data_IF_596552448554
#
_entry.id   IF_596552448554
#
_cell.length_a   1.000
_cell.length_b   1.000
_cell.length_c   1.000
_cell.angle_alpha   90.00
_cell.angle_beta   90.00
_cell.angle_gamma   90.00
#
_symmetry.space_group_name_H-M   'P 1'
#
loop_
_entity.id
_entity.type
_entity.pdbx_description
1 polymer ?
#
# COMPACT_ATOMS: atom_id res chain seq x y z
N UNK A 1 18.63 1.53 -73.58
CA UNK A 1 19.40 0.76 -72.57
C UNK A 1 19.36 1.68 -71.48
N UNK A 2 18.30 1.82 -70.97
CA UNK A 2 17.50 1.09 -69.69
C UNK A 2 18.64 0.09 -68.83
N UNK A 3 17.87 0.90 -67.70
CA UNK A 3 18.61 -0.60 -66.32
C UNK A 3 19.65 0.68 -65.32
N UNK A 4 19.29 -0.09 -63.93
CA UNK A 4 18.25 -0.01 -63.06
C UNK A 4 18.33 0.51 -61.78
N UNK A 5 17.32 0.65 -60.82
CA UNK A 5 17.29 1.05 -59.54
C UNK A 5 18.23 0.65 -58.49
N UNK A 6 18.56 0.88 -57.40
CA UNK A 6 18.45 0.47 -56.08
C UNK A 6 18.94 1.20 -55.21
N UNK A 7 17.45 1.83 -54.34
CA UNK A 7 17.54 2.16 -53.55
C UNK A 7 17.33 1.45 -52.37
N UNK A 8 18.32 1.05 -51.45
CA UNK A 8 18.43 -0.02 -50.02
C UNK A 8 18.01 1.00 -49.31
N UNK A 9 16.89 1.30 -49.07
CA UNK A 9 16.15 1.77 -47.53
C UNK A 9 16.75 1.41 -46.24
N UNK A 10 17.80 1.88 -45.31
CA UNK A 10 18.02 1.49 -44.58
C UNK A 10 17.00 1.67 -43.31
N UNK A 11 16.26 0.81 -43.18
CA UNK A 11 15.15 0.28 -42.02
C UNK A 11 16.07 0.94 -40.71
N UNK A 12 15.96 1.64 -39.74
CA UNK A 12 16.29 2.02 -38.55
C UNK A 12 15.64 1.56 -38.21
N UNK A 13 15.89 0.19 -36.94
CA UNK A 13 14.89 -0.66 -35.27
C UNK A 13 14.63 1.15 -35.14
N UNK A 14 13.26 0.40 -34.81
CA UNK A 14 11.73 1.32 -34.36
C UNK A 14 12.34 1.27 -32.50
N UNK A 15 12.99 2.64 -32.07
CA UNK A 15 13.33 2.91 -30.88
C UNK A 15 12.22 2.35 -30.01
N UNK A 16 12.70 1.39 -29.22
CA UNK A 16 11.55 1.03 -27.89
C UNK A 16 12.59 2.14 -26.90
N UNK A 17 11.92 3.85 -26.28
CA UNK A 17 12.11 4.48 -25.80
C UNK A 17 12.04 3.77 -24.22
N UNK A 18 12.96 3.57 -23.90
CA UNK A 18 13.26 2.77 -22.29
C UNK A 18 12.60 3.96 -21.29
N UNK A 19 11.76 3.71 -20.73
CA UNK A 19 10.71 4.79 -19.29
C UNK A 19 11.44 5.06 -18.73
N UNK A 20 12.82 6.05 -18.73
CA UNK A 20 13.59 6.12 -17.34
C UNK A 20 12.85 6.82 -16.45
N UNK A 21 12.65 8.34 -17.21
CA UNK A 21 11.74 9.53 -16.54
C UNK A 21 10.77 8.93 -15.85
N UNK A 22 9.46 7.79 -15.88
CA UNK A 22 8.66 7.62 -14.52
C UNK A 22 9.64 6.56 -13.66
N UNK A 23 10.58 5.92 -13.30
CA UNK A 23 11.18 5.23 -12.44
C UNK A 23 12.10 6.34 -11.48
N UNK A 24 12.63 7.62 -12.44
CA UNK A 24 13.37 8.47 -11.80
C UNK A 24 11.70 9.31 -10.62
N UNK A 25 10.93 9.96 -11.47
CA UNK A 25 9.89 10.46 -10.54
C UNK A 25 9.57 9.47 -9.53
N UNK A 26 8.96 7.86 -9.38
CA UNK A 26 9.31 7.14 -8.41
C UNK A 26 10.08 7.42 -7.21
N UNK A 27 11.30 7.22 -7.43
CA UNK A 27 12.76 7.22 -6.57
C UNK A 27 12.43 8.61 -5.38
N UNK A 28 11.73 10.12 -6.60
CA UNK A 28 12.14 10.99 -5.87
C UNK A 28 10.72 11.39 -5.24
N UNK A 29 9.93 10.70 -5.36
CA UNK A 29 8.76 10.50 -4.59
C UNK A 29 9.01 9.73 -2.96
N UNK A 30 9.59 8.89 -3.26
CA UNK A 30 9.89 7.96 -2.70
C UNK A 30 10.87 8.55 -1.10
N UNK A 31 11.98 9.57 -1.74
CA UNK A 31 12.66 10.14 -1.17
C UNK A 31 11.87 11.12 0.47
N UNK A 32 10.93 11.93 -0.64
CA UNK A 32 9.96 13.12 0.14
C UNK A 32 9.24 12.21 1.41
N UNK A 33 8.89 10.68 1.40
CA UNK A 33 8.20 10.24 2.30
C UNK A 33 9.11 9.89 4.15
N UNK A 34 10.37 10.20 3.63
CA UNK A 34 11.96 9.71 4.42
C UNK A 34 11.68 10.76 5.65
N UNK A 35 11.86 10.20 6.80
CA UNK A 35 11.32 11.44 8.11
C UNK A 35 11.18 10.32 9.74
N UNK A 36 10.49 11.21 10.47
CA UNK A 36 10.19 10.75 11.80
C UNK A 36 8.55 11.48 11.68
N UNK A 37 7.86 10.32 12.26
CA UNK A 37 6.54 10.58 11.93
C UNK A 37 6.01 10.08 13.47
N UNK A 38 4.68 10.82 13.79
CA UNK A 38 3.92 10.45 15.19
C UNK A 38 2.64 9.81 14.38
N UNK A 39 2.20 8.65 15.28
CA UNK A 39 1.13 8.02 14.65
C UNK A 39 0.01 8.35 15.98
N UNK A 40 -1.06 8.35 15.16
CA UNK A 40 -2.23 7.86 16.44
C UNK A 40 -3.25 6.98 15.47
N UNK A 41 -3.71 5.87 16.63
CA UNK A 41 -4.11 4.87 16.36
C UNK A 41 -5.27 4.51 17.48
N UNK A 42 -6.37 4.57 17.08
CA UNK A 42 -7.56 4.78 18.27
C UNK A 42 -7.72 3.22 19.11
N UNK A 43 -7.54 2.14 18.30
CA UNK A 43 -7.67 1.00 18.50
C UNK A 43 -6.69 0.62 19.48
N UNK A 44 -5.63 1.40 19.52
CA UNK A 44 -4.43 0.79 20.26
C UNK A 44 -4.75 1.45 21.53
N UNK A 45 -4.72 3.22 21.02
CA UNK A 45 -5.06 4.11 22.32
C UNK A 45 -6.15 4.02 23.48
N UNK A 46 -7.01 3.40 23.25
CA UNK A 46 -8.48 2.48 23.95
C UNK A 46 -8.06 1.34 24.42
N UNK A 47 -7.48 0.88 24.07
CA UNK A 47 -7.14 -0.78 24.41
C UNK A 47 -6.27 -0.60 25.52
N UNK A 48 -5.12 0.03 25.73
CA UNK A 48 -4.07 0.28 26.35
C UNK A 48 -3.72 1.39 27.28
N UNK A 49 -3.73 1.25 28.16
CA UNK A 49 -3.66 3.00 29.63
C UNK A 49 -2.26 2.99 29.29
N UNK A 50 -0.88 2.40 28.76
CA UNK A 50 0.53 3.26 29.01
C UNK A 50 0.82 2.56 27.79
N UNK A 51 0.69 2.86 27.04
CA UNK A 51 1.80 3.00 25.54
C UNK A 51 2.95 4.15 25.18
N UNK A 52 4.00 4.40 25.18
CA UNK A 52 4.64 4.99 24.14
C UNK A 52 4.17 5.46 23.27
N UNK A 53 4.96 6.82 22.59
CA UNK A 53 4.88 7.86 21.76
C UNK A 53 4.67 6.59 20.41
N UNK A 54 3.38 6.32 19.46
CA UNK A 54 3.42 5.62 18.73
C UNK A 54 4.04 6.23 17.30
N UNK A 55 4.86 5.47 16.89
CA UNK A 55 5.97 6.54 15.73
C UNK A 55 6.72 5.58 14.75
N UNK A 56 6.36 6.28 13.08
CA UNK A 56 6.96 5.70 12.37
C UNK A 56 8.22 6.36 12.05
N UNK A 57 9.39 5.60 11.68
CA UNK A 57 11.10 6.14 11.34
C UNK A 57 11.39 5.64 10.13
N UNK A 58 10.87 6.35 8.68
CA UNK A 58 11.25 5.57 7.39
C UNK A 58 12.22 6.46 6.88
N UNK A 59 13.18 5.16 6.44
CA UNK A 59 14.36 5.54 5.92
C UNK A 59 14.54 4.94 4.25
N UNK A 60 15.58 5.18 3.53
CA UNK A 60 16.03 4.29 2.51
C UNK A 60 16.11 2.78 2.70
N UNK A 61 15.44 1.92 1.91
CA UNK A 61 15.37 0.54 2.16
C UNK A 61 16.56 -0.06 1.39
N UNK A 62 15.93 -1.46 1.14
CA UNK A 62 17.15 -2.52 0.80
C UNK A 62 17.45 -2.69 -0.74
N UNK A 63 16.79 -2.10 -1.15
CA UNK A 63 16.53 -2.15 -2.32
C UNK A 63 15.67 -0.81 -2.97
N UNK A 64 15.99 -0.52 -4.44
CA UNK A 64 15.44 0.76 -5.24
C UNK A 64 14.10 0.40 -5.53
N UNK A 65 13.20 1.73 -4.97
CA UNK A 65 11.62 1.49 -5.21
C UNK A 65 11.39 1.00 -3.70
N UNK A 66 12.05 0.62 -2.73
CA UNK A 66 11.74 -0.19 -1.56
C UNK A 66 12.37 0.62 -0.23
N UNK A 67 11.09 1.74 0.29
CA UNK A 67 11.79 2.14 1.69
C UNK A 67 11.71 0.76 2.90
N UNK A 68 12.44 1.17 4.02
CA UNK A 68 12.27 1.01 4.97
C UNK A 68 12.30 1.58 6.34
N UNK A 69 11.35 1.46 7.01
CA UNK A 69 11.01 2.25 8.72
C UNK A 69 10.78 1.28 9.56
N UNK A 70 11.57 1.78 10.72
CA UNK A 70 11.22 1.28 12.08
C UNK A 70 9.67 1.90 12.50
N UNK A 71 8.77 0.90 13.18
CA UNK A 71 7.71 0.87 13.54
C UNK A 71 7.84 0.87 15.32
N UNK A 72 7.42 1.41 15.60
CA UNK A 72 6.88 1.43 17.38
C UNK A 72 5.56 1.84 17.32
N UNK A 73 4.54 0.55 17.83
CA UNK A 73 3.47 1.48 18.30
C UNK A 73 2.43 0.76 19.09
N UNK A 74 3.63 0.87 20.48
CA UNK A 74 3.72 0.47 21.96
C UNK A 74 3.33 -0.96 22.05
N UNK A 75 2.55 -1.78 21.93
CA UNK A 75 2.27 -2.79 22.32
C UNK A 75 2.92 -3.72 20.88
N UNK A 76 3.54 -3.63 19.99
CA UNK A 76 4.50 -3.50 18.91
C UNK A 76 5.08 -2.78 18.58
N UNK A 77 6.79 -3.70 18.00
CA UNK A 77 7.71 -3.11 17.25
C UNK A 77 8.23 -3.59 15.78
N UNK A 78 8.59 -2.96 15.24
CA UNK A 78 9.20 -4.25 13.83
C UNK A 78 9.84 -3.04 12.57
N UNK A 79 9.86 -3.78 11.98
CA UNK A 79 10.55 -3.15 10.70
C UNK A 79 9.07 -3.18 9.70
N UNK A 80 8.85 -2.27 8.53
CA UNK A 80 8.11 -2.03 7.64
C UNK A 80 8.78 -1.71 6.36
N UNK A 81 8.19 -2.68 5.18
CA UNK A 81 8.58 -2.10 4.11
C UNK A 81 7.53 -1.00 3.31
N UNK A 82 7.83 -0.37 2.39
CA UNK A 82 7.27 0.46 1.65
C UNK A 82 7.27 0.55 0.12
N UNK A 83 6.16 0.85 -0.35
CA UNK A 83 6.87 1.13 -1.69
C UNK A 83 5.27 1.54 -2.40
N UNK A 84 5.15 1.96 -3.73
CA UNK A 84 4.30 2.50 -4.67
C UNK A 84 3.65 1.28 -5.38
N UNK A 85 4.36 0.66 -5.45
CA UNK A 85 4.18 -1.05 -6.68
C UNK A 85 3.96 -2.16 -5.48
N UNK A 86 2.87 -2.42 -5.32
CA UNK A 86 2.37 -3.69 -4.34
C UNK A 86 3.37 -4.69 -4.67
N UNK A 87 2.99 -4.80 -6.00
CA UNK A 87 4.15 -6.57 -6.89
C UNK A 87 5.17 -6.45 -6.13
N UNK A 88 5.90 -5.15 -6.20
CA UNK A 88 7.47 -4.80 -6.19
C UNK A 88 7.87 -5.25 -4.72
N UNK A 89 6.51 -5.27 -3.55
CA UNK A 89 6.64 -5.56 -2.43
C UNK A 89 6.65 -7.23 -2.33
N UNK A 90 5.74 -7.63 -2.45
CA UNK A 90 5.26 -9.30 -2.93
C UNK A 90 6.93 -9.86 -3.62
N UNK A 91 7.09 -9.32 -4.74
CA UNK A 91 8.34 -9.70 -5.52
C UNK A 91 9.60 -9.97 -4.25
N UNK A 92 9.76 -9.32 -3.15
CA UNK A 92 11.23 -8.53 -2.50
C UNK A 92 10.65 -9.38 -0.93
N UNK A 93 9.98 -9.79 -0.83
CA UNK A 93 9.26 -10.35 0.48
C UNK A 93 8.97 -11.97 0.12
N UNK A 94 8.16 -12.13 -0.89
CA UNK A 94 8.15 -13.55 -1.30
C UNK A 94 6.76 -14.08 -1.13
N UNK A 95 6.17 -15.02 -2.01
CA UNK A 95 4.65 -15.39 -2.00
C UNK A 95 4.35 -15.96 -0.63
N UNK A 96 5.57 -17.08 -0.25
CA UNK A 96 5.00 -17.88 1.04
C UNK A 96 5.21 -17.05 2.52
N UNK A 97 5.62 -15.68 2.30
CA UNK A 97 5.82 -14.99 3.72
C UNK A 97 4.91 -14.00 4.41
N UNK A 98 3.80 -14.09 2.99
CA UNK A 98 2.57 -12.90 3.21
C UNK A 98 1.46 -13.89 4.38
N UNK A 99 0.56 -13.42 5.23
CA UNK A 99 -0.73 -13.93 5.86
C UNK A 99 -1.66 -13.15 4.38
N UNK A 100 -2.29 -14.67 4.17
CA UNK A 100 -3.20 -14.46 3.04
C UNK A 100 -4.82 -13.97 3.32
N UNK A 101 -4.82 -13.83 4.25
CA UNK A 101 -5.91 -13.19 5.03
C UNK A 101 -6.56 -12.24 3.91
N UNK A 102 -7.70 -12.11 3.31
CA UNK A 102 -7.85 -11.42 2.29
C UNK A 102 -8.61 -10.10 3.09
N UNK A 103 -7.60 -9.29 2.82
CA UNK A 103 -7.67 -7.94 3.27
C UNK A 103 -8.28 -7.05 1.83
N UNK A 104 -9.31 -7.11 2.10
CA UNK A 104 -10.46 -6.76 0.78
C UNK A 104 -10.65 -5.13 1.51
N UNK A 105 -10.03 -4.22 0.13
CA UNK A 105 -10.27 -2.99 -0.13
C UNK A 105 -11.20 -2.61 -0.44
N UNK A 106 -12.50 -3.02 -0.63
CA UNK A 106 -13.84 -2.71 -1.14
C UNK A 106 -14.62 -2.62 0.23
N UNK A 107 -15.05 -1.38 0.78
CA UNK A 107 -15.34 -1.01 1.12
C UNK A 107 -15.96 0.78 1.10
N UNK A 108 -15.97 1.43 -0.34
CA UNK A 108 -16.80 2.71 -0.41
C UNK A 108 -18.33 2.55 -0.32
N UNK A 109 -18.62 2.99 0.89
CA UNK A 109 -20.09 3.04 1.09
C UNK A 109 -20.55 4.38 1.61
N UNK A 110 -20.06 5.91 1.07
CA UNK A 110 -20.64 7.20 0.91
C UNK A 110 -21.88 7.47 0.52
N UNK A 111 -23.00 7.82 1.15
CA UNK A 111 -24.10 8.71 0.66
C UNK A 111 -25.34 8.82 1.27
N UNK A 112 -25.23 9.26 2.58
CA UNK A 112 -26.80 9.64 2.63
C UNK A 112 -27.87 10.56 1.61
N UNK A 113 -29.34 10.10 1.49
CA UNK A 113 -30.27 11.13 2.29
C UNK A 113 -31.55 11.14 1.67
N UNK A 114 -32.45 10.68 2.87
CA UNK A 114 -33.99 11.04 2.73
C UNK A 114 -35.01 11.00 1.43
N UNK A 115 -36.02 10.28 1.22
CA UNK A 115 -36.88 10.63 1.94
C UNK A 115 -38.33 9.49 1.75
N UNK A 116 -39.25 9.98 2.15
CA UNK A 116 -40.47 9.53 1.59
C UNK A 116 -41.50 8.16 1.54
N UNK A 117 -41.98 7.65 2.62
CA UNK A 117 -43.13 6.04 2.60
C UNK A 117 -43.83 6.92 1.26
N UNK A 118 -44.01 5.84 0.51
CA UNK A 118 -45.31 5.13 -0.38
C UNK A 118 -46.44 6.11 -0.45
N UNK A 119 -46.59 6.24 -1.80
CA UNK A 119 -47.91 6.28 -2.39
C UNK A 119 -48.45 5.42 -3.05
N UNK A 120 -49.47 4.32 -3.38
CA UNK A 120 -49.90 3.44 -4.12
C UNK A 120 -50.67 3.34 -5.46
N UNK A 121 -50.28 2.80 -6.33
CA UNK A 121 -51.09 2.44 -7.72
C UNK A 121 -51.11 3.55 -9.03
N UNK A 122 -50.88 3.17 -9.52
CA UNK A 122 -51.43 2.07 -10.55
C UNK A 122 -50.86 1.95 -12.21
N UNK A 123 -51.06 1.01 -12.93
CA UNK A 123 -50.88 0.70 -14.25
C UNK A 123 -52.26 0.66 -15.04
N UNK A 124 -52.14 0.46 -17.03
CA UNK A 124 -50.77 0.33 -17.44
C UNK A 124 -51.35 0.90 -19.08
N UNK A 125 -50.43 0.28 -20.02
CA UNK A 125 -50.49 0.41 -21.69
C UNK A 125 -50.23 1.85 -22.36
N UNK A 126 -49.69 1.58 -23.59
CA UNK A 126 -49.36 0.84 -24.74
C UNK A 126 -48.52 1.15 -25.93
N UNK A 127 -48.25 0.53 -26.19
CA UNK A 127 -47.51 1.13 -27.79
C UNK A 127 -45.83 2.20 -27.56
N UNK A 128 -45.05 1.65 -28.39
CA UNK A 128 -44.95 0.67 -29.94
C UNK A 128 -43.48 0.69 -29.84
N UNK A 129 -43.15 -0.75 -31.12
CA UNK A 129 -41.65 -1.18 -30.93
C UNK A 129 -41.29 0.13 -32.68
N UNK A 130 -40.38 0.72 -32.65
CA UNK A 130 -38.77 0.74 -33.84
C UNK A 130 -37.70 0.32 -33.32
N UNK A 131 -37.29 -0.56 -34.10
CA UNK A 131 -35.70 -1.33 -34.16
C UNK A 131 -34.95 0.71 -34.39
N UNK A 132 -33.83 0.77 -34.07
CA UNK A 132 -32.53 1.31 -34.88
C UNK A 132 -31.11 0.88 -34.02
N UNK A 133 -30.85 -0.12 -34.50
CA UNK A 133 -29.07 0.16 -34.43
C UNK A 133 -28.01 0.75 -32.97
N UNK A 134 -27.42 -0.18 -32.80
CA UNK A 134 -26.00 0.17 -32.97
C UNK A 134 -25.11 0.26 -31.01
N UNK A 135 -24.73 -1.25 -31.26
CA UNK A 135 -23.03 -1.10 -30.58
C UNK A 135 -22.81 -0.88 -29.25
N UNK A 136 -21.68 -2.18 -28.58
CA UNK A 136 -21.44 -2.76 -27.51
C UNK A 136 -21.16 -1.47 -26.70
N UNK A 137 -21.76 -0.83 -25.61
CA UNK A 137 -20.43 -0.27 -24.27
C UNK A 137 -19.48 -0.54 -24.29
N UNK A 138 -18.43 0.15 -24.80
CA UNK A 138 -16.97 0.11 -24.98
C UNK A 138 -16.76 0.23 -23.30
N UNK A 139 -16.37 -0.60 -22.36
CA UNK A 139 -16.26 -1.06 -20.85
C UNK A 139 -14.85 0.77 -21.60
N UNK A 140 -15.21 1.59 -20.98
CA UNK A 140 -14.00 2.51 -20.69
C UNK A 140 -13.22 2.07 -19.49
N UNK A 141 -11.59 1.82 -20.23
CA UNK A 141 -10.80 1.01 -19.50
C UNK A 141 -10.65 2.52 -18.43
N UNK A 142 -11.39 2.00 -17.10
CA UNK A 142 -10.79 3.67 -15.96
C UNK A 142 -9.03 2.99 -16.13
N UNK A 143 -8.56 4.54 -16.80
CA UNK A 143 -7.23 4.72 -16.96
C UNK A 143 -6.82 4.62 -14.79
N UNK A 144 -6.27 3.99 -14.53
CA UNK A 144 -5.48 4.38 -13.09
C UNK A 144 -4.83 5.39 -12.93
N UNK A 145 -5.53 6.55 -12.65
CA UNK A 145 -5.49 7.45 -12.03
C UNK A 145 -3.88 7.76 -11.28
N UNK A 146 -3.17 8.34 -11.85
CA UNK A 146 -1.72 8.04 -11.27
C UNK A 146 -1.45 9.29 -10.16
N UNK A 147 -3.16 9.65 -9.58
CA UNK A 147 -2.57 10.54 -8.13
C UNK A 147 -2.93 9.88 -6.52
N UNK A 148 -3.22 8.27 -6.70
CA UNK A 148 -2.75 8.12 -5.81
C UNK A 148 -1.57 8.46 -4.85
N UNK A 149 -1.36 8.85 -3.90
CA UNK A 149 -0.18 8.97 -2.97
C UNK A 149 -0.05 8.16 -1.93
N UNK A 150 -0.75 6.78 -2.78
CA UNK A 150 -1.03 5.14 -1.24
C UNK A 150 0.38 4.70 -1.57
N UNK A 151 1.18 4.42 -0.25
CA UNK A 151 2.30 3.60 -0.08
C UNK A 151 1.52 2.75 0.64
N UNK A 152 1.94 1.49 -0.52
CA UNK A 152 1.41 -0.23 0.52
C UNK A 152 2.46 -0.42 1.45
N UNK A 153 2.18 -1.00 2.16
CA UNK A 153 3.57 -1.51 3.38
C UNK A 153 3.33 -3.14 3.23
N UNK A 154 4.62 -3.61 4.09
CA UNK A 154 4.64 -5.14 4.93
C UNK A 154 5.18 -4.73 6.37
N UNK A 155 4.49 -5.70 7.04
CA UNK A 155 4.96 -5.05 8.31
C UNK A 155 5.09 -6.70 8.72
N UNK A 156 6.63 -6.83 9.59
CA UNK A 156 7.26 -8.05 10.31
C UNK A 156 7.62 -7.37 11.94
N UNK A 157 7.52 -8.05 13.03
CA UNK A 157 8.09 -7.53 13.99
C UNK A 157 7.69 -8.47 15.31
N UNK A 158 7.29 -7.67 16.46
CA UNK A 158 7.20 -8.65 17.70
C UNK A 158 6.71 -7.75 18.41
N UNK A 159 5.86 -8.37 19.41
CA UNK A 159 4.73 -7.31 20.53
C UNK A 159 6.12 -7.26 21.56
N UNK A 160 6.06 -6.59 22.13
CA UNK A 160 7.00 -5.61 23.42
C UNK A 160 6.92 -6.59 25.08
N UNK A 161 5.31 -7.00 25.30
CA UNK A 161 5.48 -7.88 26.42
C UNK A 161 6.25 -9.15 26.66
N UNK A 162 6.14 -9.83 25.79
CA UNK A 162 6.82 -11.37 25.48
C UNK A 162 7.66 -11.58 24.85
N UNK A 163 8.32 -10.33 23.93
CA UNK A 163 9.06 -10.56 22.72
C UNK A 163 8.25 -11.31 21.50
N UNK A 164 7.46 -12.08 21.72
CA UNK A 164 6.55 -12.91 20.49
C UNK A 164 7.28 -12.06 18.75
N UNK A 165 7.94 -12.94 18.58
CA UNK A 165 8.27 -12.36 16.95
C UNK A 165 6.80 -13.11 16.31
N UNK A 166 5.95 -12.02 15.24
CA UNK A 166 4.97 -12.44 13.96
C UNK A 166 5.92 -12.66 12.94
N UNK A 167 6.31 -13.67 12.37
CA UNK A 167 7.06 -13.54 11.16
C UNK A 167 5.81 -13.74 10.44
N UNK A 168 4.95 -13.77 9.58
CA UNK A 168 3.89 -13.36 8.47
C UNK A 168 4.08 -12.17 8.17
N UNK A 169 4.66 -11.29 7.09
CA UNK A 169 4.16 -10.53 6.48
C UNK A 169 3.05 -10.19 6.49
N UNK A 170 2.58 -8.93 7.82
CA UNK A 170 0.91 -8.57 7.78
C UNK A 170 0.69 -7.05 6.65
N UNK A 171 0.05 -7.13 5.84
CA UNK A 171 -0.22 -5.85 4.51
C UNK A 171 -1.24 -5.05 5.13
N UNK A 172 -1.17 -3.66 4.16
CA UNK A 172 -1.92 -2.34 4.68
C UNK A 172 -1.09 -1.47 3.87
N UNK A 173 -2.12 0.10 3.76
CA UNK A 173 -1.23 0.76 2.95
C UNK A 173 -1.27 2.05 4.21
N UNK A 174 -0.49 3.28 3.28
CA UNK A 174 -0.51 4.87 3.82
C UNK A 174 -0.88 5.30 2.61
N UNK A 175 -2.11 6.31 2.59
CA UNK A 175 -2.99 7.31 1.60
C UNK A 175 -2.05 8.31 2.52
N UNK A 176 -0.90 9.05 2.04
CA UNK A 176 -0.68 10.95 1.90
C UNK A 176 -1.92 11.73 1.52
N UNK A 177 -1.75 12.75 2.19
CA UNK A 177 -3.02 14.02 1.93
C UNK A 177 -2.00 14.72 0.82
N UNK A 178 -1.14 14.52 0.57
CA UNK A 178 -0.24 15.87 -0.12
C UNK A 178 0.86 15.20 -0.50
N UNK A 179 1.21 15.83 -1.93
CA UNK A 179 2.37 15.79 -2.38
C UNK A 179 3.87 16.19 -1.60
N UNK A 180 3.61 16.68 -0.30
CA UNK A 180 4.74 16.78 0.84
C UNK A 180 4.65 16.05 1.64
N UNK A 181 4.01 14.66 1.44
CA UNK A 181 4.02 13.87 2.34
C UNK A 181 4.04 13.72 3.62
N UNK A 182 3.36 14.96 4.65
CA UNK A 182 3.72 15.47 6.20
C UNK A 182 2.34 14.67 6.66
N UNK A 183 1.04 14.36 6.02
CA UNK A 183 -0.05 13.28 6.86
C UNK A 183 -0.48 12.68 6.00
N UNK A 184 -0.86 11.28 6.48
CA UNK A 184 -1.50 10.14 5.94
C UNK A 184 -2.32 9.68 6.90
N UNK A 185 -3.74 8.95 6.20
CA UNK A 185 -4.35 7.77 6.83
C UNK A 185 -4.27 6.47 6.29
N UNK A 186 -3.83 5.09 6.97
CA UNK A 186 -3.67 4.27 6.92
C UNK A 186 -4.66 3.31 7.28
N UNK A 187 -4.51 2.29 6.58
CA UNK A 187 -5.01 1.03 7.28
C UNK A 187 -4.49 -0.31 7.20
N UNK A 188 -3.74 -1.57 8.25
CA UNK A 188 -3.61 -2.40 7.41
C UNK A 188 -3.60 -3.54 8.86
N UNK A 189 -3.74 -4.71 8.71
CA UNK A 189 -3.02 -5.52 9.59
C UNK A 189 -2.22 -5.39 10.40
N UNK A 190 -2.42 -5.32 11.88
CA UNK A 190 -2.22 -5.14 12.75
C UNK A 190 -2.00 -6.22 14.13
N UNK A 191 -0.83 -7.19 14.24
CA UNK A 191 -0.86 -8.23 14.87
C UNK A 191 -1.68 -7.85 16.47
N UNK A 192 -2.26 -9.04 16.98
CA UNK A 192 -3.62 -8.62 18.22
C UNK A 192 -4.61 -7.57 17.81
N UNK A 193 -4.74 -6.76 16.90
CA UNK A 193 -5.35 -5.55 16.95
C UNK A 193 -5.98 -5.84 16.13
N UNK A 194 -5.94 -6.14 14.84
CA UNK A 194 -6.98 -6.24 13.75
C UNK A 194 -6.63 -6.26 12.47
N UNK A 195 -7.60 -6.73 11.85
CA UNK A 195 -7.03 -6.80 10.44
C UNK A 195 -7.36 -5.52 9.36
N UNK A 196 -7.91 -4.76 9.98
CA UNK A 196 -8.17 -3.31 9.09
C UNK A 196 -8.50 -2.62 10.39
N UNK A 197 -6.96 -2.07 10.53
CA UNK A 197 -6.79 -1.03 11.99
C UNK A 197 -6.44 0.35 11.42
N UNK A 198 -7.22 0.89 11.39
CA UNK A 198 -7.15 2.53 11.14
C UNK A 198 -5.68 2.88 11.68
N UNK A 199 -4.85 4.01 11.37
CA UNK A 199 -4.68 4.73 11.43
C UNK A 199 -3.66 6.26 10.79
N UNK A 200 -3.09 6.94 11.65
CA UNK A 200 -3.34 8.76 11.46
C UNK A 200 -1.45 8.88 11.64
N UNK A 201 -1.17 9.33 10.56
CA UNK A 201 0.43 9.70 10.75
C UNK A 201 0.92 11.17 10.28
N UNK A 202 1.82 11.86 11.16
CA UNK A 202 2.12 12.83 11.23
C UNK A 202 3.51 13.37 10.80
N UNK A 203 4.31 13.86 10.16
CA UNK A 203 5.69 14.54 9.56
C UNK A 203 6.08 15.14 11.15
N UNK A 204 7.27 14.60 11.41
CA UNK A 204 8.04 15.65 12.78
C UNK A 204 9.15 16.33 12.22
N UNK A 205 9.87 15.10 11.49
CA UNK A 205 11.14 15.62 10.68
C UNK A 205 11.54 14.93 9.40
N UNK A 206 12.48 15.62 8.73
CA UNK A 206 12.53 15.29 7.41
C UNK A 206 14.14 14.07 7.64
N UNK A 207 14.34 13.85 9.21
CA UNK A 207 15.27 13.04 9.33
C UNK A 207 14.58 12.00 10.55
N UNK A 208 14.98 10.75 10.15
CA UNK A 208 14.66 9.51 10.88
C UNK A 208 15.09 9.68 12.30
N UNK A 209 14.55 9.29 13.56
CA UNK A 209 15.22 9.30 14.39
C UNK A 209 15.94 7.66 14.80
N UNK A 210 15.13 6.54 14.05
CA UNK A 210 15.41 5.09 14.61
C UNK A 210 16.10 4.49 13.33
N UNK A 211 16.56 3.65 13.42
CA UNK A 211 16.97 2.80 12.44
C UNK A 211 16.07 1.42 12.33
N UNK A 212 15.48 1.02 11.53
CA UNK A 212 14.86 -0.14 11.59
C UNK A 212 15.71 -1.39 11.33
N UNK A 213 15.38 -2.44 12.39
CA UNK A 213 15.87 -3.72 12.40
C UNK A 213 15.77 -4.12 10.79
N UNK A 214 16.59 -5.02 10.47
CA UNK A 214 16.79 -5.85 9.11
C UNK A 214 15.81 -6.76 9.04
N UNK A 215 14.91 -6.53 7.66
CA UNK A 215 13.91 -7.70 7.43
C UNK A 215 13.92 -9.14 7.83
N UNK A 216 14.92 -9.47 8.20
CA UNK A 216 14.90 -11.09 8.48
C UNK A 216 15.41 -11.10 9.81
N UNK A 217 15.75 -10.11 10.88
CA UNK A 217 15.87 -9.97 12.20
C UNK A 217 14.21 -11.09 12.47
N UNK A 218 13.23 -10.80 11.93
CA UNK A 218 11.76 -10.99 12.31
C UNK A 218 11.29 -12.41 11.79
N UNK A 219 12.46 -13.32 10.98
CA UNK A 219 12.01 -14.07 10.01
C UNK A 219 11.38 -15.35 11.10
N UNK A 220 11.38 -16.67 10.69
CA UNK A 220 10.26 -17.69 10.77
C UNK A 220 11.24 -17.94 11.65
N UNK A 221 12.79 -18.48 11.17
CA UNK A 221 14.44 -18.54 11.79
C UNK A 221 14.27 -17.93 12.98
N UNK A 222 13.99 -17.02 13.01
CA UNK A 222 14.10 -16.07 14.45
C UNK A 222 12.90 -16.32 15.39
N UNK A 223 12.00 -16.24 15.02
CA UNK A 223 10.96 -16.68 15.63
C UNK A 223 11.19 -18.37 16.32
N UNK A 224 11.61 -19.11 15.72
CA UNK A 224 12.03 -20.44 15.90
C UNK A 224 13.07 -20.64 16.98
N UNK A 225 14.18 -19.82 17.27
CA UNK A 225 15.28 -19.82 17.68
C UNK A 225 15.37 -18.59 18.88
N UNK A 226 13.66 -17.54 19.04
CA UNK A 226 13.55 -17.04 20.28
C UNK A 226 12.63 -17.90 20.26
N UNK A 227 11.69 -18.94 19.99
CA UNK A 227 10.80 -19.47 20.98
C UNK A 227 10.96 -20.92 21.94
N UNK A 228 12.40 -21.45 20.89
CA UNK A 228 13.27 -22.39 21.75
C UNK A 228 14.34 -22.21 23.03
N UNK A 229 14.59 -20.61 22.71
CA UNK A 229 15.67 -20.16 24.00
C UNK A 229 14.85 -19.61 25.13
N UNK A 230 13.31 -19.67 25.40
CA UNK A 230 12.63 -19.42 26.42
C UNK A 230 12.66 -20.57 27.27
N UNK A 231 12.70 -21.93 26.55
CA UNK A 231 12.77 -22.98 27.84
C UNK A 231 13.99 -23.34 28.42
N UNK A 232 15.39 -22.73 28.13
CA UNK A 232 16.58 -22.88 28.29
C UNK A 232 17.53 -22.00 29.40
#
# INVERSE_FOLDING_TARGET
>A
MAEHRGFASKVLPIGVEKKKGTKVFFVERLEKCKGHYMIACDAISDGWSETEALTLDIVTGPRLGILQAAVSLGIIEGTMLLAFDEAALDDYVGTDDTDDSAFDEDDDEDGYEYDGVSKKRSAPSSGTATEYGTRPSKKVKVESDMTTLRLYFRLRGRETGESQIFYKAHKGYLDFTDDRYIAFKGIGQIPYVGDKTEMQGYKMSTRARRQAAPWGSFSEAAYEQARVGRWR
#
